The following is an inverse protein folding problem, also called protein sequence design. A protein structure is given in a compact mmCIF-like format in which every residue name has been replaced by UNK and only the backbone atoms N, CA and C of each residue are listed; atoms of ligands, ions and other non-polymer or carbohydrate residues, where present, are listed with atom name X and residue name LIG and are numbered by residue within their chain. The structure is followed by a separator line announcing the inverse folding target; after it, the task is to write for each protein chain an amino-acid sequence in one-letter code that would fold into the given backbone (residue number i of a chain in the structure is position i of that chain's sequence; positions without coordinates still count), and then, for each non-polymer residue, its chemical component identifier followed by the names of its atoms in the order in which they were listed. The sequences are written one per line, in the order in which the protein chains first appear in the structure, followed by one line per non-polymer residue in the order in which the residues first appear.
data_IF_134458051898
#
_entry.id   IF_134458051898
#
_cell.length_a   1.000
_cell.length_b   1.000
_cell.length_c   1.000
_cell.angle_alpha   90.00
_cell.angle_beta   90.00
_cell.angle_gamma   90.00
#
_symmetry.space_group_name_H-M   'P 1'
#
loop_
_entity.id
_entity.type
_entity.pdbx_description
1 polymer ?
#
# COMPACT_ATOMS: atom_id res chain seq x y z
N UNK A 1 -10.06 8.12 -79.89
CA UNK A 1 -10.19 7.22 -80.27
C UNK A 1 -11.52 6.29 -79.20
N UNK A 2 -12.27 6.38 -79.91
CA UNK A 2 -13.29 5.62 -79.40
C UNK A 2 -13.69 6.24 -78.06
N UNK A 3 -15.23 6.65 -77.39
CA UNK A 3 -16.28 7.13 -77.73
C UNK A 3 -17.28 5.48 -77.56
N UNK A 4 -18.31 5.05 -76.93
CA UNK A 4 -19.29 4.86 -76.75
C UNK A 4 -19.45 4.26 -74.80
N UNK A 5 -20.60 4.54 -74.58
CA UNK A 5 -22.09 4.34 -75.34
C UNK A 5 -23.26 5.48 -74.25
N UNK A 6 -24.06 6.45 -74.41
CA UNK A 6 -25.10 6.93 -74.14
C UNK A 6 -26.56 5.78 -73.82
N UNK A 7 -26.94 6.26 -72.36
CA UNK A 7 -28.50 5.81 -72.03
C UNK A 7 -28.92 6.71 -71.85
N UNK A 8 -30.25 7.28 -73.02
CA UNK A 8 -31.19 8.12 -73.06
C UNK A 8 -32.47 7.35 -72.00
N UNK A 9 -33.10 7.86 -71.03
CA UNK A 9 -34.28 8.27 -70.99
C UNK A 9 -34.99 9.07 -70.57
N UNK A 10 -35.67 10.24 -71.59
CA UNK A 10 -36.42 10.44 -71.52
C UNK A 10 -37.08 11.49 -70.87
N UNK A 11 -37.98 12.82 -71.73
CA UNK A 11 -38.09 13.95 -70.57
C UNK A 11 -39.77 13.24 -70.65
N UNK A 12 -40.15 14.45 -69.77
CA UNK A 12 -41.40 15.34 -69.54
C UNK A 12 -41.28 16.31 -69.33
N UNK A 13 -41.61 17.63 -69.87
CA UNK A 13 -41.84 19.17 -69.76
C UNK A 13 -43.32 19.62 -68.51
N UNK A 14 -43.14 20.76 -68.17
CA UNK A 14 -43.19 22.07 -68.02
C UNK A 14 -43.28 23.28 -67.20
N UNK A 15 -43.13 23.74 -66.93
CA UNK A 15 -43.56 25.23 -66.19
C UNK A 15 -43.85 24.96 -64.93
N UNK A 16 -43.39 26.08 -63.99
CA UNK A 16 -42.37 27.59 -64.10
C UNK A 16 -43.84 28.63 -63.30
N UNK A 17 -42.82 29.15 -62.16
CA UNK A 17 -42.96 30.09 -61.38
C UNK A 17 -41.86 30.80 -60.51
N UNK A 18 -41.42 31.80 -60.71
CA UNK A 18 -40.08 32.28 -59.29
C UNK A 18 -41.12 32.33 -58.74
N UNK A 19 -40.99 32.21 -57.78
CA UNK A 19 -40.79 33.11 -56.17
C UNK A 19 -39.61 32.56 -55.38
N UNK A 20 -38.52 33.52 -55.39
CA UNK A 20 -37.52 33.56 -54.10
C UNK A 20 -38.44 33.81 -52.74
N UNK A 21 -38.27 32.26 -52.38
CA UNK A 21 -38.05 32.07 -51.08
C UNK A 21 -36.25 31.18 -50.61
N UNK A 22 -36.08 32.46 -50.33
CA UNK A 22 -34.63 32.22 -49.32
C UNK A 22 -35.15 31.42 -47.91
N UNK A 23 -35.58 30.18 -47.82
CA UNK A 23 -35.38 29.83 -46.79
C UNK A 23 -34.25 30.45 -45.51
N UNK A 24 -34.60 31.85 -44.75
CA UNK A 24 -33.60 32.03 -43.88
C UNK A 24 -33.92 30.78 -43.21
N UNK A 25 -32.54 30.02 -42.63
CA UNK A 25 -32.54 29.14 -41.43
C UNK A 25 -32.76 30.28 -40.76
N UNK A 26 -34.34 30.41 -39.66
CA UNK A 26 -33.92 30.84 -37.97
C UNK A 26 -33.33 30.08 -37.48
N UNK A 27 -31.90 30.55 -37.01
CA UNK A 27 -30.63 30.26 -35.93
C UNK A 27 -32.06 30.33 -34.93
N UNK A 28 -32.83 28.95 -34.32
CA UNK A 28 -32.99 28.78 -33.04
C UNK A 28 -31.93 29.18 -32.04
N UNK A 29 -32.32 30.24 -31.45
CA UNK A 29 -31.01 30.74 -30.41
C UNK A 29 -31.89 29.95 -29.53
N UNK A 30 -32.08 28.66 -28.69
CA UNK A 30 -31.87 28.19 -27.59
C UNK A 30 -30.77 28.40 -27.01
N UNK A 31 -31.21 27.75 -25.28
CA UNK A 31 -30.65 27.79 -24.09
C UNK A 31 -29.24 27.49 -24.50
N UNK A 32 -28.20 28.09 -24.25
CA UNK A 32 -26.95 27.40 -23.91
C UNK A 32 -26.23 27.74 -23.08
N UNK A 33 -24.56 26.97 -22.39
CA UNK A 33 -23.95 27.13 -21.51
C UNK A 33 -22.27 27.40 -21.65
N UNK A 34 -21.64 28.34 -21.98
CA UNK A 34 -20.29 28.30 -22.27
C UNK A 34 -19.62 28.04 -20.88
N UNK A 35 -18.58 26.99 -20.81
CA UNK A 35 -18.24 26.64 -19.45
C UNK A 35 -16.64 27.34 -19.36
N UNK A 36 -16.60 28.14 -17.87
CA UNK A 36 -15.13 28.47 -17.61
C UNK A 36 -14.17 27.24 -17.32
N UNK A 37 -12.82 27.53 -18.47
CA UNK A 37 -12.53 26.14 -18.08
C UNK A 37 -11.53 26.37 -16.28
N UNK A 38 -11.52 25.15 -15.88
CA UNK A 38 -10.86 24.98 -14.37
C UNK A 38 -9.52 25.72 -14.18
N UNK A 39 -9.59 26.50 -13.22
CA UNK A 39 -8.42 27.16 -12.35
C UNK A 39 -8.23 27.16 -11.51
N UNK A 40 -6.95 27.45 -10.45
CA UNK A 40 -6.90 27.54 -9.28
C UNK A 40 -7.08 25.84 -9.00
N UNK A 41 -6.43 24.78 -9.79
CA UNK A 41 -5.99 23.81 -9.55
C UNK A 41 -5.43 22.92 -8.31
N UNK A 42 -6.13 22.72 -7.36
CA UNK A 42 -5.04 22.18 -6.28
C UNK A 42 -5.24 21.03 -6.39
N UNK A 43 -5.45 19.99 -5.05
CA UNK A 43 -5.05 18.96 -4.51
C UNK A 43 -6.42 18.66 -4.31
N UNK A 44 -6.97 19.71 -3.34
CA UNK A 44 -8.32 18.77 -2.86
C UNK A 44 -9.61 20.15 -3.60
N UNK A 45 -9.40 20.66 -4.40
CA UNK A 45 -9.98 22.33 -4.40
C UNK A 45 -9.83 22.22 -6.23
N UNK A 46 -10.57 23.25 -6.86
CA UNK A 46 -10.39 23.88 -8.34
C UNK A 46 -11.82 24.80 -8.11
N UNK A 47 -11.83 25.48 -8.81
CA UNK A 47 -13.07 26.53 -9.74
C UNK A 47 -13.30 26.15 -10.57
N UNK A 48 -14.13 26.26 -10.68
CA UNK A 48 -15.03 26.54 -12.22
C UNK A 48 -16.14 27.57 -12.51
N UNK A 49 -17.13 27.41 -13.28
CA UNK A 49 -18.42 27.73 -13.27
C UNK A 49 -18.68 27.79 -14.96
N UNK A 50 -19.71 29.15 -15.30
CA UNK A 50 -20.24 28.82 -16.34
C UNK A 50 -20.73 30.68 -17.21
N UNK A 51 -21.36 30.61 -18.51
CA UNK A 51 -22.06 31.60 -18.81
C UNK A 51 -23.16 31.16 -19.26
N UNK A 52 -23.93 31.75 -18.88
CA UNK A 52 -25.34 30.69 -19.54
C UNK A 52 -26.12 32.13 -20.71
N UNK A 53 -26.17 31.64 -21.98
CA UNK A 53 -26.52 32.67 -22.83
C UNK A 53 -27.98 32.10 -23.15
N UNK A 54 -29.13 33.20 -22.61
CA UNK A 54 -30.36 32.79 -22.59
C UNK A 54 -31.15 33.72 -23.43
N UNK A 55 -31.15 33.12 -24.78
CA UNK A 55 -31.64 34.59 -25.70
C UNK A 55 -33.26 34.46 -25.81
N UNK A 56 -33.98 33.63 -25.34
CA UNK A 56 -35.26 33.06 -25.06
C UNK A 56 -36.10 33.52 -23.89
N UNK A 57 -35.41 34.29 -23.02
CA UNK A 57 -36.01 34.79 -21.76
C UNK A 57 -36.03 33.51 -20.34
N UNK A 58 -35.66 31.94 -20.70
CA UNK A 58 -35.90 31.04 -19.76
C UNK A 58 -36.12 31.46 -18.70
N UNK A 59 -37.04 31.19 -17.66
CA UNK A 59 -37.00 30.98 -15.86
C UNK A 59 -35.56 29.80 -15.48
N UNK A 60 -34.57 30.46 -15.27
CA UNK A 60 -33.52 29.89 -14.62
C UNK A 60 -34.26 29.57 -12.95
N UNK A 61 -34.16 27.72 -12.89
CA UNK A 61 -34.54 27.82 -11.45
C UNK A 61 -33.29 27.44 -10.35
N UNK A 62 -32.34 26.59 -11.60
CA UNK A 62 -31.47 26.25 -10.16
C UNK A 62 -29.64 26.35 -11.77
N UNK A 63 -28.58 26.77 -11.21
CA UNK A 63 -27.05 26.71 -12.13
C UNK A 63 -26.53 26.10 -11.16
N UNK A 64 -25.10 25.52 -11.97
CA UNK A 64 -24.18 25.49 -11.19
C UNK A 64 -23.08 24.79 -11.87
N UNK A 65 -22.28 23.68 -11.30
CA UNK A 65 -21.10 23.02 -12.16
C UNK A 65 -21.44 21.51 -11.51
N UNK A 66 -21.76 20.77 -12.48
CA UNK A 66 -21.32 19.22 -12.00
C UNK A 66 -20.36 18.28 -12.75
N UNK A 67 -19.96 17.51 -11.63
CA UNK A 67 -18.19 17.11 -12.10
C UNK A 67 -18.32 15.62 -11.45
N UNK A 68 -17.44 14.92 -11.81
CA UNK A 68 -17.36 13.46 -11.62
C UNK A 68 -15.93 12.64 -12.05
N UNK A 69 -15.48 11.43 -11.60
CA UNK A 69 -14.42 10.99 -11.78
C UNK A 69 -14.60 10.16 -13.19
N UNK A 70 -16.23 9.75 -13.88
CA UNK A 70 -16.33 9.71 -14.92
C UNK A 70 -17.09 10.59 -15.73
N UNK A 71 -16.37 9.89 -17.61
CA UNK A 71 -17.31 11.76 -18.18
C UNK A 71 -18.69 11.64 -18.41
N UNK A 72 -18.95 12.49 -19.31
CA UNK A 72 -20.45 13.06 -18.69
C UNK A 72 -20.78 13.28 -17.81
N UNK A 73 -20.63 14.25 -16.96
CA UNK A 73 -20.84 14.34 -15.83
C UNK A 73 -22.19 15.00 -15.77
N UNK A 74 -23.76 14.99 -14.49
CA UNK A 74 -24.93 15.28 -14.38
C UNK A 74 -25.10 15.43 -13.40
N UNK A 75 -26.62 16.42 -12.88
CA UNK A 75 -27.19 16.82 -12.12
C UNK A 75 -27.09 15.87 -10.64
N UNK A 76 -27.16 14.43 -11.28
CA UNK A 76 -27.06 13.36 -10.37
C UNK A 76 -25.59 12.82 -9.75
N UNK A 77 -24.94 13.45 -10.12
CA UNK A 77 -23.12 13.52 -9.86
C UNK A 77 -22.98 14.19 -8.48
N UNK A 78 -22.09 14.72 -8.64
CA UNK A 78 -21.48 15.72 -7.66
C UNK A 78 -21.85 17.66 -8.43
N UNK A 79 -22.13 18.11 -7.33
CA UNK A 79 -22.34 19.30 -7.91
C UNK A 79 -22.36 20.09 -7.09
N UNK A 80 -21.97 21.61 -7.36
CA UNK A 80 -22.33 22.78 -6.10
C UNK A 80 -22.80 23.68 -7.36
N UNK A 81 -23.73 24.32 -6.74
CA UNK A 81 -25.03 25.36 -7.10
C UNK A 81 -24.46 26.56 -6.82
N UNK A 82 -25.04 27.62 -7.78
CA UNK A 82 -24.70 29.00 -7.38
C UNK A 82 -25.59 29.74 -7.55
N UNK A 83 -25.87 30.38 -5.73
CA UNK A 83 -27.02 31.09 -6.09
C UNK A 83 -27.37 33.08 -6.69
N UNK A 84 -28.40 33.07 -7.01
CA UNK A 84 -28.61 34.60 -7.84
C UNK A 84 -28.96 34.96 -9.11
N UNK A 85 -28.76 36.02 -9.57
CA UNK A 85 -29.72 36.09 -10.68
C UNK A 85 -28.68 36.43 -11.99
N UNK A 86 -27.48 36.25 -11.72
CA UNK A 86 -26.41 36.91 -13.01
C UNK A 86 -26.08 35.76 -13.88
N UNK A 87 -26.36 35.72 -15.05
CA UNK A 87 -25.81 34.41 -16.04
C UNK A 87 -24.35 34.30 -15.97
N UNK A 88 -23.93 34.83 -15.87
CA UNK A 88 -21.92 34.35 -15.21
C UNK A 88 -21.71 34.69 -14.05
N UNK A 89 -21.58 32.94 -14.12
CA UNK A 89 -21.07 32.85 -12.14
C UNK A 89 -19.92 31.61 -12.26
N UNK A 90 -19.56 31.68 -10.61
CA UNK A 90 -18.15 30.86 -10.16
C UNK A 90 -18.47 30.60 -9.21
N UNK A 91 -18.30 29.00 -9.24
CA UNK A 91 -17.92 28.19 -8.15
C UNK A 91 -16.69 27.32 -7.54
N UNK A 92 -16.79 27.55 -6.42
CA UNK A 92 -15.41 26.22 -5.84
C UNK A 92 -15.69 25.18 -5.97
N UNK A 93 -14.96 24.14 -6.20
CA UNK A 93 -14.86 22.50 -5.99
C UNK A 93 -14.51 22.54 -5.18
N UNK A 94 -14.59 21.67 -3.97
CA UNK A 94 -13.95 20.97 -2.54
C UNK A 94 -13.90 19.76 -2.37
N UNK A 95 -13.25 18.96 -1.54
CA UNK A 95 -13.21 17.41 -1.18
C UNK A 95 -13.10 16.90 -2.61
N UNK A 96 -11.95 17.31 -3.37
CA UNK A 96 -11.61 16.65 -4.55
C UNK A 96 -10.35 15.43 -4.37
N UNK A 97 -10.29 14.69 -4.72
CA UNK A 97 -9.44 13.72 -5.09
C UNK A 97 -8.31 14.03 -5.32
N UNK A 98 -6.91 13.73 -5.23
CA UNK A 98 -5.80 14.34 -5.43
C UNK A 98 -5.02 13.87 -6.63
N UNK A 99 -4.17 14.38 -7.36
CA UNK A 99 -3.96 13.56 -8.43
C UNK A 99 -5.04 13.10 -9.37
N UNK A 100 -6.16 13.42 -9.01
CA UNK A 100 -7.34 12.49 -9.82
C UNK A 100 -7.95 13.60 -11.09
N UNK A 101 -7.90 12.50 -12.19
CA UNK A 101 -8.78 13.34 -13.00
C UNK A 101 -10.18 13.38 -12.44
N UNK A 102 -10.84 14.46 -13.39
CA UNK A 102 -12.22 14.91 -12.63
C UNK A 102 -12.96 15.72 -13.94
N UNK A 103 -13.98 15.07 -14.48
CA UNK A 103 -14.59 16.20 -15.88
C UNK A 103 -15.91 16.68 -14.95
N UNK A 104 -16.19 17.87 -15.46
CA UNK A 104 -17.27 18.91 -15.13
C UNK A 104 -17.89 19.56 -16.57
N UNK A 105 -18.97 19.97 -16.19
CA UNK A 105 -20.10 20.88 -16.86
C UNK A 105 -21.06 21.94 -16.38
N UNK A 106 -20.79 22.85 -16.64
CA UNK A 106 -21.97 23.91 -16.23
C UNK A 106 -23.41 23.32 -16.29
N UNK A 107 -24.40 23.75 -15.61
CA UNK A 107 -25.73 23.04 -16.02
C UNK A 107 -26.50 24.35 -15.97
N UNK A 108 -27.97 24.36 -16.46
CA UNK A 108 -28.54 25.68 -15.75
C UNK A 108 -30.66 24.28 -15.95
N UNK A 109 -30.88 24.50 -14.87
CA UNK A 109 -32.21 23.95 -15.07
C UNK A 109 -33.50 24.87 -15.27
N UNK A 110 -34.32 24.65 -15.79
CA UNK A 110 -35.43 25.55 -16.42
C UNK A 110 -36.88 24.40 -16.08
N UNK A 111 -37.97 24.88 -16.34
CA UNK A 111 -39.07 24.15 -15.62
C UNK A 111 -39.51 23.16 -16.33
N UNK A 112 -38.34 22.65 -18.10
CA UNK A 112 -39.16 21.65 -18.62
C UNK A 112 -37.46 20.85 -18.77
N UNK A 113 -36.81 21.69 -18.41
CA UNK A 113 -35.84 20.92 -18.95
C UNK A 113 -34.33 21.39 -18.25
N UNK A 114 -32.99 20.44 -18.26
CA UNK A 114 -31.75 20.93 -18.08
C UNK A 114 -30.68 21.11 -19.16
N UNK A 115 -29.92 22.27 -19.56
CA UNK A 115 -29.10 22.12 -20.26
C UNK A 115 -27.93 21.96 -19.38
N UNK A 116 -26.56 21.86 -20.59
CA UNK A 116 -25.19 21.20 -20.02
C UNK A 116 -24.44 22.03 -21.13
N UNK A 117 -23.54 22.33 -20.73
CA UNK A 117 -22.21 23.08 -21.31
C UNK A 117 -21.59 21.95 -22.04
N UNK A 118 -20.52 22.32 -22.61
CA UNK A 118 -19.58 21.14 -23.23
C UNK A 118 -18.80 20.95 -22.16
N UNK A 119 -18.12 19.98 -22.12
CA UNK A 119 -17.31 18.87 -20.77
C UNK A 119 -16.04 19.44 -21.11
N UNK A 120 -15.46 19.80 -20.21
CA UNK A 120 -14.09 19.94 -19.28
C UNK A 120 -13.77 18.71 -18.36
N UNK A 121 -12.36 18.27 -18.59
CA UNK A 121 -11.76 17.75 -18.01
C UNK A 121 -10.29 18.53 -17.41
N UNK A 122 -10.10 18.34 -15.98
CA UNK A 122 -8.82 18.91 -14.95
C UNK A 122 -8.23 17.67 -14.40
N UNK A 123 -7.26 17.68 -14.13
CA UNK A 123 -6.70 17.19 -12.93
C UNK A 123 -5.66 17.80 -11.70
N UNK A 124 -6.44 17.64 -10.72
CA UNK A 124 -5.84 18.39 -9.07
C UNK A 124 -4.28 17.79 -9.26
N UNK A 125 -3.78 19.02 -8.27
CA UNK A 125 -1.98 18.29 -8.04
C UNK A 125 -2.33 17.46 -7.26
N UNK A 126 -0.64 16.93 -7.33
CA UNK A 126 -0.07 16.34 -6.15
C UNK A 126 0.54 17.35 -4.98
N UNK A 127 0.78 18.71 -5.73
CA UNK A 127 1.15 19.99 -4.82
C UNK A 127 0.64 19.92 -3.15
N UNK A 128 1.81 19.89 -2.56
CA UNK A 128 1.05 20.06 -0.94
C UNK A 128 0.93 21.67 -1.12
N UNK A 129 -0.10 22.31 -1.18
CA UNK A 129 -0.58 23.72 -1.08
C UNK A 129 -0.94 24.13 0.35
N UNK A 130 -1.29 23.22 1.18
CA UNK A 130 -1.69 23.17 2.69
C UNK A 130 -0.45 23.50 3.36
N UNK A 131 -0.68 23.83 4.78
CA UNK A 131 0.20 23.83 5.90
C UNK A 131 1.41 22.37 5.57
N UNK A 132 2.34 22.84 5.94
CA UNK A 132 3.58 21.85 6.28
C UNK A 132 3.77 21.88 8.07
N UNK A 133 3.79 20.39 8.86
CA UNK A 133 4.20 20.42 10.36
C UNK A 133 5.30 20.31 9.80
N UNK A 134 6.40 20.82 10.88
CA UNK A 134 7.81 20.91 10.75
C UNK A 134 8.27 20.48 12.08
N UNK A 135 9.00 19.08 12.05
CA UNK A 135 9.55 17.71 12.85
C UNK A 135 8.33 17.23 12.99
N UNK A 136 8.61 16.68 14.28
CA UNK A 136 7.97 15.30 14.61
C UNK A 136 6.26 15.76 15.65
N UNK A 137 5.19 15.05 15.41
CA UNK A 137 4.27 14.79 15.93
C UNK A 137 3.62 13.23 16.54
N UNK A 138 3.36 14.09 18.04
CA UNK A 138 2.53 12.27 18.39
C UNK A 138 1.00 12.76 18.74
N UNK A 139 0.41 12.36 18.24
CA UNK A 139 -1.13 12.00 18.82
C UNK A 139 -1.53 11.12 19.47
N UNK A 140 -2.19 11.54 20.75
CA UNK A 140 -2.50 10.70 21.96
C UNK A 140 -3.90 10.69 22.09
N UNK A 141 -4.77 11.82 21.83
CA UNK A 141 -6.11 11.62 22.39
C UNK A 141 -7.01 11.66 21.19
N UNK A 142 -8.22 11.91 20.66
CA UNK A 142 -9.10 12.23 19.77
C UNK A 142 -9.07 14.02 19.86
N UNK A 143 -8.53 14.57 21.07
CA UNK A 143 -8.71 16.11 21.19
C UNK A 143 -7.55 16.32 20.42
N UNK A 144 -6.56 15.73 20.31
CA UNK A 144 -5.34 16.42 19.81
C UNK A 144 -5.53 15.67 18.33
N UNK A 145 -6.07 14.95 17.92
CA UNK A 145 -6.06 14.58 15.98
C UNK A 145 -7.20 15.75 15.54
N UNK A 146 -8.06 15.96 16.29
CA UNK A 146 -9.11 17.23 15.91
C UNK A 146 -8.58 18.37 16.01
N UNK A 147 -7.39 18.96 16.82
CA UNK A 147 -6.96 19.79 16.28
C UNK A 147 -5.92 19.99 15.58
N UNK A 148 -4.69 18.89 15.51
CA UNK A 148 -4.24 18.53 14.53
C UNK A 148 -4.82 18.85 12.91
N UNK A 149 -6.12 18.52 12.59
CA UNK A 149 -6.80 18.33 11.14
C UNK A 149 -7.46 19.78 11.35
N UNK A 150 -7.66 20.16 12.24
CA UNK A 150 -8.10 21.63 11.66
C UNK A 150 -7.01 22.61 10.97
N UNK A 151 -5.86 22.64 10.83
CA UNK A 151 -4.61 22.95 9.99
C UNK A 151 -4.64 22.32 9.43
N UNK A 152 -5.68 21.63 8.62
CA UNK A 152 -5.13 20.77 7.20
C UNK A 152 -3.45 20.69 6.89
N UNK A 153 -2.62 20.15 7.44
CA UNK A 153 -1.47 19.88 6.98
C UNK A 153 -1.72 18.83 6.10
N UNK A 154 -0.29 18.89 5.07
CA UNK A 154 -0.56 18.21 4.05
C UNK A 154 0.97 17.66 4.10
N UNK A 155 1.86 17.54 4.84
CA UNK A 155 2.85 16.92 4.92
C UNK A 155 3.66 17.18 6.19
N UNK A 156 4.18 16.05 7.19
CA UNK A 156 4.77 16.44 8.56
C UNK A 156 6.32 16.44 7.91
N UNK A 157 7.50 17.15 8.15
CA UNK A 157 8.79 16.65 7.83
C UNK A 157 9.55 15.56 8.95
N UNK A 158 8.83 15.44 9.74
CA UNK A 158 9.79 14.57 10.64
C UNK A 158 8.58 13.28 11.13
N UNK A 159 8.26 12.61 11.92
CA UNK A 159 7.40 10.96 11.83
C UNK A 159 5.89 11.49 12.65
N UNK A 160 5.04 11.13 12.19
CA UNK A 160 3.61 10.95 12.32
C UNK A 160 3.21 10.03 13.80
N UNK A 161 3.44 10.13 14.57
CA UNK A 161 2.64 9.19 15.65
C UNK A 161 1.10 9.33 15.78
N UNK A 162 0.39 8.49 15.67
CA UNK A 162 -0.60 8.27 16.53
C UNK A 162 -0.76 7.42 17.19
N UNK A 163 -0.72 7.77 18.75
CA UNK A 163 -0.57 6.47 19.80
C UNK A 163 -1.47 6.05 20.99
N UNK A 164 -2.29 5.53 21.18
CA UNK A 164 -2.88 5.95 22.65
C UNK A 164 -1.30 4.87 23.19
N UNK A 165 -2.13 5.90 25.14
CA UNK A 165 -1.32 5.54 25.97
C UNK A 165 -2.22 4.63 27.20
N UNK A 166 -2.20 3.84 27.98
CA UNK A 166 -2.75 2.94 28.74
C UNK A 166 -4.03 3.83 29.28
N UNK A 167 -5.12 3.59 28.99
CA UNK A 167 -6.26 3.97 29.63
C UNK A 167 -6.63 5.65 29.56
N UNK A 168 -6.56 5.98 28.62
CA UNK A 168 -6.90 7.65 28.02
C UNK A 168 -8.92 7.80 28.44
N UNK A 169 -8.94 8.94 29.21
CA UNK A 169 -10.22 9.27 28.96
C UNK A 169 -10.99 9.89 28.12
N UNK A 170 -9.90 10.43 26.70
CA UNK A 170 -10.30 10.49 25.63
C UNK A 170 -9.32 9.89 24.51
N UNK A 171 -10.31 8.96 23.94
CA UNK A 171 -9.63 8.02 23.29
C UNK A 171 -9.69 8.31 21.79
N UNK A 172 -8.85 8.04 21.29
CA UNK A 172 -9.11 7.95 19.69
C UNK A 172 -9.61 7.18 18.74
N UNK A 173 -11.01 7.89 18.54
CA UNK A 173 -11.95 7.01 17.66
C UNK A 173 -12.48 7.15 16.14
N UNK A 174 -11.72 8.81 15.76
CA UNK A 174 -11.89 8.67 14.24
C UNK A 174 -10.36 9.67 13.95
N UNK A 175 -9.70 9.12 13.06
CA UNK A 175 -8.57 9.89 12.62
C UNK A 175 -8.92 10.67 10.92
N UNK A 176 -10.08 10.34 10.28
CA UNK A 176 -10.59 10.58 8.91
C UNK A 176 -10.35 12.23 8.76
N UNK A 177 -10.19 13.18 10.20
CA UNK A 177 -9.66 14.20 9.53
C UNK A 177 -7.96 14.59 9.10
N UNK A 178 -7.19 13.75 8.87
CA UNK A 178 -6.00 13.46 8.81
C UNK A 178 -5.87 13.37 6.89
N UNK A 179 -6.67 13.08 6.35
CA UNK A 179 -6.99 12.67 4.86
C UNK A 179 -6.53 13.74 4.10
N UNK A 180 -5.51 14.90 4.18
CA UNK A 180 -4.78 16.00 3.67
C UNK A 180 -3.37 15.70 3.59
N UNK A 181 -3.06 14.49 4.68
CA UNK A 181 -1.48 14.00 4.63
C UNK A 181 -0.83 13.28 3.46
N UNK A 182 0.37 13.51 2.95
CA UNK A 182 0.57 12.96 1.53
C UNK A 182 2.17 12.57 1.83
N UNK A 183 3.34 13.45 2.49
CA UNK A 183 4.22 13.05 3.02
C UNK A 183 4.89 13.02 4.37
N UNK A 184 5.42 12.01 4.63
CA UNK A 184 5.77 11.74 6.11
C UNK A 184 7.64 11.63 6.36
N UNK A 185 7.52 12.10 7.45
CA UNK A 185 8.82 11.34 7.56
C UNK A 185 8.94 9.93 8.31
N UNK A 186 8.01 9.26 8.69
CA UNK A 186 7.42 7.79 9.05
C UNK A 186 5.58 8.30 9.48
N UNK A 187 5.55 7.30 9.43
CA UNK A 187 3.96 6.70 9.79
C UNK A 187 4.40 5.50 11.01
N UNK A 188 3.67 6.25 12.25
CA UNK A 188 3.34 5.22 13.28
C UNK A 188 2.28 5.22 13.93
N UNK A 189 1.36 3.77 13.66
CA UNK A 189 0.29 4.09 13.97
C UNK A 189 0.10 2.57 15.26
N UNK A 190 -0.04 3.08 16.91
CA UNK A 190 -0.15 2.37 17.73
C UNK A 190 -0.81 2.25 18.93
N UNK A 191 -0.99 0.90 19.41
CA UNK A 191 -1.45 1.07 20.97
C UNK A 191 -3.16 1.79 20.72
N UNK A 192 -4.01 1.77 19.21
CA UNK A 192 -5.21 2.40 19.49
C UNK A 192 -5.97 0.95 20.10
N UNK A 193 -7.28 1.45 20.72
CA UNK A 193 -7.84 0.92 21.49
C UNK A 193 -9.55 0.44 20.55
N UNK A 194 -9.64 1.54 19.41
CA UNK A 194 -11.16 1.68 19.12
C UNK A 194 -11.28 1.83 17.36
N UNK A 195 -10.21 2.41 16.83
CA UNK A 195 -10.02 2.54 15.70
C UNK A 195 -10.15 1.11 15.07
N UNK A 196 -11.25 1.19 13.73
CA UNK A 196 -11.00 -0.27 13.43
C UNK A 196 -10.44 -0.21 12.01
N UNK A 197 -10.59 1.18 11.30
CA UNK A 197 -9.97 1.56 10.13
C UNK A 197 -9.02 2.85 10.47
N UNK A 198 -8.40 2.82 9.15
CA UNK A 198 -7.09 4.40 9.01
C UNK A 198 -7.67 4.98 8.17
N UNK A 199 -8.88 5.23 8.13
CA UNK A 199 -9.27 6.28 7.15
C UNK A 199 -9.04 7.33 7.70
N UNK A 200 -8.44 8.13 6.57
CA UNK A 200 -8.02 9.52 6.57
C UNK A 200 -6.55 9.37 6.41
N UNK A 201 -5.45 8.41 6.73
CA UNK A 201 -4.54 8.04 5.90
C UNK A 201 -4.22 7.44 4.78
N UNK A 202 -5.43 7.18 3.63
CA UNK A 202 -5.60 7.04 2.47
C UNK A 202 -4.83 7.28 1.10
N UNK A 203 -4.21 8.84 1.97
CA UNK A 203 -3.86 9.74 0.57
C UNK A 203 -2.23 9.80 0.91
N UNK A 204 -1.83 9.02 1.62
CA UNK A 204 -0.29 9.18 2.12
C UNK A 204 0.44 8.48 0.54
N UNK A 205 1.09 9.27 0.18
CA UNK A 205 1.95 8.88 -1.22
C UNK A 205 3.25 8.36 -1.20
N UNK A 206 3.81 9.00 0.13
CA UNK A 206 5.68 9.02 0.44
C UNK A 206 5.67 8.81 1.99
N UNK A 207 6.96 7.89 2.26
CA UNK A 207 7.04 8.17 3.14
C UNK A 207 8.57 8.43 3.22
N UNK A 208 9.53 9.11 4.13
CA UNK A 208 10.85 9.34 3.88
C UNK A 208 11.65 7.77 4.73
N UNK A 209 11.25 7.39 5.58
CA UNK A 209 11.62 6.23 6.89
C UNK A 209 10.56 5.04 7.24
N UNK A 210 10.37 4.87 8.27
CA UNK A 210 9.41 3.83 8.58
C UNK A 210 7.88 3.91 8.79
N UNK A 211 7.40 2.83 8.24
CA UNK A 211 5.89 2.35 8.60
C UNK A 211 6.04 1.62 9.56
N UNK A 212 5.08 1.83 10.76
CA UNK A 212 4.86 1.22 12.33
C UNK A 212 3.09 0.64 12.08
N UNK A 213 2.94 -0.39 12.25
CA UNK A 213 1.10 -0.55 12.68
C UNK A 213 1.55 -1.74 13.86
N UNK A 214 1.37 -1.51 14.65
CA UNK A 214 1.81 -1.76 16.22
C UNK A 214 0.47 -1.89 17.31
N UNK A 215 0.25 -2.92 18.07
CA UNK A 215 -0.51 -3.65 19.13
C UNK A 215 -2.09 -2.90 18.62
N UNK A 216 -2.63 -2.53 17.70
CA UNK A 216 -3.84 -1.85 17.61
C UNK A 216 -5.33 -3.28 17.55
N UNK A 217 -5.81 -2.85 18.61
CA UNK A 217 -6.43 -4.11 19.13
C UNK A 217 -7.70 -3.85 17.61
N UNK A 218 -8.26 -3.00 17.57
CA UNK A 218 -9.29 -3.28 16.17
C UNK A 218 -9.05 -2.96 14.61
N UNK A 219 -8.07 -2.79 14.55
CA UNK A 219 -7.46 -2.30 13.19
C UNK A 219 -7.30 -3.69 12.38
N UNK A 220 -8.37 -3.71 11.11
CA UNK A 220 -8.44 -5.20 10.43
C UNK A 220 -7.77 -5.26 9.58
N UNK A 221 -7.21 -3.94 9.13
CA UNK A 221 -6.17 -3.62 7.54
C UNK A 221 -5.38 -2.78 7.62
N UNK A 222 -4.64 -2.62 6.37
CA UNK A 222 -3.90 -1.59 6.39
C UNK A 222 -3.74 -0.58 4.91
N UNK A 223 -5.01 -1.28 4.35
CA UNK A 223 -5.25 -0.54 3.00
C UNK A 223 -4.89 0.52 2.65
N UNK A 224 -5.06 2.06 3.34
CA UNK A 224 -4.90 3.09 3.59
C UNK A 224 -3.41 3.10 3.00
N UNK A 225 -2.54 2.85 3.36
CA UNK A 225 -1.50 2.74 2.79
C UNK A 225 -0.79 2.32 1.33
N UNK A 226 -1.89 1.96 0.58
CA UNK A 226 -1.86 1.44 -1.08
C UNK A 226 -1.12 2.36 -1.55
N UNK A 227 -0.95 3.59 -1.39
CA UNK A 227 -0.26 4.18 -2.48
C UNK A 227 1.44 4.32 -2.02
N UNK A 228 1.44 4.03 -1.08
CA UNK A 228 2.76 4.10 -1.22
C UNK A 228 4.06 3.49 -1.93
N UNK A 229 4.64 3.88 -2.76
CA UNK A 229 5.07 3.23 -3.83
C UNK A 229 6.74 3.84 -3.55
N UNK A 230 7.17 4.75 -2.46
CA UNK A 230 8.18 4.69 -2.18
C UNK A 230 9.27 3.87 -1.31
N UNK A 231 10.49 3.77 -1.57
CA UNK A 231 11.29 3.30 -0.34
C UNK A 231 11.29 3.37 0.70
N UNK A 232 11.10 2.67 1.65
CA UNK A 232 11.03 2.91 2.86
C UNK A 232 12.24 2.26 3.65
N UNK A 233 12.73 2.30 5.36
CA UNK A 233 13.60 2.22 5.92
C UNK A 233 13.44 0.94 6.68
N UNK A 234 11.54 0.72 6.80
CA UNK A 234 11.52 -0.75 7.50
C UNK A 234 9.85 -1.13 8.11
N UNK A 235 9.35 -1.97 7.51
CA UNK A 235 8.00 -2.30 7.67
C UNK A 235 7.85 -3.20 9.13
N UNK A 236 7.46 -2.49 9.84
CA UNK A 236 6.65 -3.49 11.13
C UNK A 236 5.14 -3.17 11.34
N UNK A 237 5.01 -4.95 11.67
CA UNK A 237 3.20 -4.89 11.22
C UNK A 237 3.35 -5.86 12.77
N UNK A 238 2.92 -5.44 13.82
CA UNK A 238 3.51 -6.48 14.64
C UNK A 238 2.08 -5.86 16.24
N UNK A 239 1.45 -7.64 16.83
CA UNK A 239 0.43 -7.55 17.93
C UNK A 239 -0.58 -6.86 17.65
N UNK A 240 -1.50 -6.98 16.12
CA UNK A 240 -2.10 -6.33 15.61
C UNK A 240 -3.69 -7.97 15.71
N UNK A 241 -3.99 -7.85 16.98
CA UNK A 241 -5.18 -9.27 17.27
C UNK A 241 -5.98 -9.69 15.88
N UNK A 242 -6.67 -7.99 15.55
CA UNK A 242 -7.79 -8.36 14.50
C UNK A 242 -7.41 -8.12 12.68
N UNK A 243 -5.92 -7.96 13.10
CA UNK A 243 -5.14 -7.84 11.44
C UNK A 243 -5.49 -8.98 10.64
N UNK A 244 -6.22 -8.79 9.60
CA UNK A 244 -6.25 -9.82 8.98
C UNK A 244 -5.63 -9.83 7.12
N UNK A 245 -5.23 -8.50 6.84
CA UNK A 245 -4.89 -7.81 5.41
C UNK A 245 -3.83 -6.88 5.57
N UNK A 246 -2.69 -7.35 4.93
CA UNK A 246 -1.52 -6.27 4.49
C UNK A 246 -1.51 -6.32 3.30
N UNK A 247 -2.60 -5.78 2.71
CA UNK A 247 -2.41 -5.15 1.13
C UNK A 247 -1.83 -4.00 0.92
N UNK A 248 -1.89 -2.91 1.78
CA UNK A 248 -1.37 -1.75 1.61
C UNK A 248 -0.30 -1.47 1.75
N UNK A 249 0.62 -2.49 2.01
CA UNK A 249 1.96 -2.53 1.69
C UNK A 249 2.78 -2.96 0.45
N UNK A 250 1.43 -3.47 -0.14
CA UNK A 250 1.93 -4.40 -1.56
C UNK A 250 2.57 -3.38 -2.37
N UNK A 251 2.81 -1.71 -2.99
CA UNK A 251 3.27 -1.05 -3.46
C UNK A 251 4.75 -0.83 -3.24
N UNK A 252 5.22 -0.90 -1.91
CA UNK A 252 6.61 -0.86 -1.07
C UNK A 252 7.16 -1.57 -1.81
N UNK A 253 8.68 -1.32 -2.70
CA UNK A 253 9.34 -2.31 -3.58
C UNK A 253 10.70 -2.82 -3.08
N UNK A 254 11.22 -1.92 -2.18
CA UNK A 254 12.64 -1.29 -1.70
C UNK A 254 12.80 -0.96 -0.05
N UNK A 255 13.40 -2.06 0.63
CA UNK A 255 14.09 -1.47 1.79
C UNK A 255 15.32 -0.80 1.77
N UNK A 256 15.97 0.66 2.32
CA UNK A 256 16.39 1.12 2.17
C UNK A 256 17.55 1.17 3.78
N UNK A 257 18.31 1.60 3.75
CA UNK A 257 19.13 2.08 5.16
C UNK A 257 18.90 3.78 4.84
N UNK A 258 18.89 3.86 6.22
CA UNK A 258 18.84 5.41 6.44
C UNK A 258 19.90 5.60 7.70
N UNK A 259 20.94 6.40 7.09
CA UNK A 259 22.35 6.76 7.28
C UNK A 259 22.88 5.59 7.42
N UNK A 260 23.46 4.77 8.98
CA UNK A 260 24.47 3.82 8.87
C UNK A 260 23.86 3.12 9.48
N UNK A 261 22.33 2.80 9.76
CA UNK A 261 21.46 2.01 9.96
C UNK A 261 20.94 1.60 8.74
N UNK A 262 20.87 -0.04 9.11
CA UNK A 262 20.22 -0.87 7.99
C UNK A 262 18.62 -1.11 7.93
N UNK A 263 18.02 -1.42 6.97
CA UNK A 263 16.52 -1.55 7.43
C UNK A 263 15.87 -3.00 8.01
N UNK A 264 15.00 -2.98 8.15
CA UNK A 264 14.26 -3.71 9.74
C UNK A 264 13.15 -4.51 8.76
N UNK A 265 12.51 -5.78 9.10
CA UNK A 265 11.12 -5.90 8.06
C UNK A 265 10.60 -7.48 9.62
N UNK A 266 9.50 -6.82 9.95
CA UNK A 266 8.88 -7.28 10.89
C UNK A 266 7.57 -7.36 10.52
N UNK A 267 6.91 -8.79 9.93
CA UNK A 267 5.23 -9.19 10.09
C UNK A 267 5.10 -10.12 11.28
N UNK A 268 4.91 -9.76 12.47
CA UNK A 268 4.19 -10.47 13.83
C UNK A 268 2.98 -10.52 14.41
N UNK A 269 2.65 -11.48 15.39
CA UNK A 269 1.80 -11.45 16.22
C UNK A 269 0.43 -11.15 15.63
N UNK A 270 0.17 -11.10 14.51
CA UNK A 270 -1.25 -10.84 13.97
C UNK A 270 -1.70 -12.21 13.78
N UNK A 271 -2.39 -13.04 14.22
CA UNK A 271 -3.45 -14.10 14.54
C UNK A 271 -4.42 -14.36 13.43
N UNK A 272 -4.24 -13.07 12.43
CA UNK A 272 -5.60 -13.33 11.59
C UNK A 272 -5.37 -13.44 10.37
N UNK A 273 -4.09 -12.91 10.07
CA UNK A 273 -3.16 -13.01 8.62
C UNK A 273 -3.26 -14.32 8.46
N UNK A 274 -3.51 -14.54 6.91
CA UNK A 274 -3.40 -15.40 6.33
C UNK A 274 -2.84 -15.16 4.92
N UNK A 275 -2.25 -14.42 4.23
CA UNK A 275 -1.08 -13.69 3.57
C UNK A 275 -0.08 -13.15 3.66
N UNK A 276 1.07 -13.35 2.95
CA UNK A 276 2.14 -12.22 2.91
C UNK A 276 2.44 -12.03 1.49
N UNK A 277 1.68 -12.61 0.57
CA UNK A 277 1.84 -12.07 -0.68
C UNK A 277 2.37 -10.38 -0.81
N UNK A 278 1.22 -9.59 -0.45
CA UNK A 278 1.63 -7.78 -0.46
C UNK A 278 2.90 -7.99 -0.15
N UNK A 279 4.12 -8.89 -0.07
CA UNK A 279 5.53 -8.39 0.35
C UNK A 279 6.20 -8.78 -1.05
N UNK A 280 5.46 -9.45 -2.02
CA UNK A 280 6.00 -9.99 -2.86
C UNK A 280 6.44 -8.71 -4.09
N UNK A 281 7.96 -9.19 -3.90
CA UNK A 281 8.91 -8.07 -4.49
C UNK A 281 10.22 -7.23 -3.91
N UNK A 282 9.64 -7.25 -2.70
CA UNK A 282 10.05 -6.10 -1.99
C UNK A 282 11.99 -6.67 -2.10
N UNK A 283 12.65 -6.13 -2.32
CA UNK A 283 13.90 -6.10 -2.26
C UNK A 283 14.61 -5.01 -1.24
N UNK A 284 16.03 -5.37 -0.71
CA UNK A 284 16.69 -4.29 0.26
C UNK A 284 18.71 -4.78 -0.26
N UNK A 285 18.48 -3.77 -0.85
CA UNK A 285 19.74 -4.28 -1.70
C UNK A 285 21.06 -3.56 -0.95
N UNK A 286 20.72 -2.35 -0.25
CA UNK A 286 21.56 -1.94 1.14
C UNK A 286 22.16 -3.08 2.49
N UNK A 287 21.36 -4.53 1.96
CA UNK A 287 21.09 -5.32 2.93
C UNK A 287 20.15 -4.93 4.19
N UNK A 288 20.32 -5.85 4.88
CA UNK A 288 19.28 -5.83 5.64
C UNK A 288 19.15 -6.16 7.18
N UNK A 289 19.43 -5.43 8.01
CA UNK A 289 19.34 -5.91 10.01
C UNK A 289 18.90 -7.15 10.23
N UNK A 290 17.82 -7.66 9.85
CA UNK A 290 16.88 -8.52 10.04
C UNK A 290 15.31 -8.74 9.64
N UNK A 291 14.89 -10.03 9.68
CA UNK A 291 13.82 -10.09 9.15
C UNK A 291 12.77 -11.37 10.13
N UNK A 292 11.97 -10.94 10.72
CA UNK A 292 10.84 -11.35 12.35
C UNK A 292 9.87 -11.37 11.50
N UNK A 293 9.34 -12.92 11.32
CA UNK A 293 7.84 -13.20 11.03
C UNK A 293 7.62 -14.66 11.46
N UNK A 294 6.36 -14.60 12.71
CA UNK A 294 6.12 -14.96 14.07
C UNK A 294 4.77 -14.86 14.19
N UNK A 295 4.32 -15.98 15.07
CA UNK A 295 2.66 -15.66 15.60
C UNK A 295 2.07 -15.69 14.35
N UNK A 296 2.48 -16.19 13.35
CA UNK A 296 1.31 -16.10 12.34
C UNK A 296 0.77 -17.83 11.91
N UNK A 297 -0.60 -18.11 12.36
CA UNK A 297 -0.71 -19.26 12.21
C UNK A 297 -0.89 -20.17 11.48
N UNK A 298 -1.54 -18.91 10.26
CA UNK A 298 -2.36 -19.35 9.21
C UNK A 298 -1.86 -19.59 8.34
N UNK A 299 -0.51 -18.79 8.49
CA UNK A 299 0.84 -18.56 7.07
C UNK A 299 1.40 -20.05 6.55
N UNK A 300 1.30 -20.60 5.82
CA UNK A 300 2.05 -22.00 5.15
C UNK A 300 3.38 -22.01 4.41
N UNK A 301 3.43 -20.78 3.90
CA UNK A 301 5.16 -20.30 3.19
C UNK A 301 5.84 -19.05 3.13
N UNK A 302 6.58 -18.28 3.10
CA UNK A 302 6.98 -17.25 3.16
C UNK A 302 7.72 -17.01 1.74
N UNK A 303 7.18 -17.25 0.66
CA UNK A 303 8.03 -17.36 -0.65
C UNK A 303 8.16 -15.46 -1.25
N UNK A 304 7.02 -14.86 -0.70
CA UNK A 304 6.80 -13.24 -0.87
C UNK A 304 8.01 -12.33 -0.69
N UNK A 305 8.77 -13.29 0.38
CA UNK A 305 10.34 -12.56 0.39
C UNK A 305 11.21 -12.75 -0.08
N UNK A 306 11.15 -13.82 -1.11
CA UNK A 306 12.46 -14.00 -1.98
C UNK A 306 13.11 -13.70 -2.83
N UNK A 307 12.79 -12.16 -3.18
CA UNK A 307 14.13 -10.56 -3.67
C UNK A 307 15.10 -10.44 -2.46
N UNK A 308 14.45 -10.21 -1.03
CA UNK A 308 15.56 -9.98 -0.14
C UNK A 308 17.08 -11.10 -0.68
N UNK A 309 18.34 -10.60 -0.33
CA UNK A 309 18.91 -11.04 -0.27
C UNK A 309 20.34 -10.95 0.49
N UNK A 310 21.41 -11.42 0.11
CA UNK A 310 22.85 -11.14 0.99
C UNK A 310 23.03 -11.26 2.47
N UNK A 311 23.79 -10.65 3.69
CA UNK A 311 23.82 -10.95 4.41
C UNK A 311 22.73 -9.94 5.28
N UNK A 312 22.16 -10.94 6.24
CA UNK A 312 21.54 -10.46 7.94
C UNK A 312 21.73 -10.88 8.97
N UNK A 313 21.68 -9.80 10.01
CA UNK A 313 21.85 -10.26 11.48
C UNK A 313 21.07 -11.06 12.11
N UNK A 314 19.70 -10.64 11.98
CA UNK A 314 18.81 -11.38 12.34
C UNK A 314 18.47 -12.37 11.67
N UNK A 315 17.37 -13.35 12.06
CA UNK A 315 16.13 -14.34 11.01
C UNK A 315 15.66 -14.92 12.34
N UNK A 316 14.48 -14.73 12.50
CA UNK A 316 13.28 -15.26 12.96
C UNK A 316 12.40 -15.98 12.70
N UNK A 317 12.25 -16.95 12.98
CA UNK A 317 10.55 -17.60 11.93
C UNK A 317 10.50 -18.64 12.94
N UNK A 318 9.07 -18.24 13.62
CA UNK A 318 8.87 -19.17 15.26
C UNK A 318 7.16 -19.06 15.56
N UNK A 319 6.87 -20.15 16.07
CA UNK A 319 5.37 -20.01 16.46
C UNK A 319 4.71 -19.90 15.28
N UNK A 320 4.86 -20.35 13.90
CA UNK A 320 3.86 -20.36 12.84
C UNK A 320 3.62 -21.86 12.26
N UNK A 321 2.57 -22.38 13.43
CA UNK A 321 2.39 -23.40 13.32
C UNK A 321 1.39 -24.24 11.81
N UNK A 322 1.18 -23.68 10.78
CA UNK A 322 0.89 -24.05 9.23
C UNK A 322 2.32 -23.99 8.47
N UNK A 323 2.88 -23.40 9.27
CA UNK A 323 4.29 -23.67 8.31
C UNK A 323 4.75 -24.19 7.88
N UNK A 324 4.82 -24.52 5.92
CA UNK A 324 5.43 -25.41 6.01
C UNK A 324 6.61 -25.62 4.83
N UNK A 325 7.29 -24.54 4.48
CA UNK A 325 8.35 -24.18 4.07
C UNK A 325 8.71 -22.76 4.20
N UNK A 326 10.07 -22.27 3.92
CA UNK A 326 10.79 -21.50 4.00
C UNK A 326 11.71 -21.08 3.09
N UNK A 327 11.08 -21.49 2.12
CA UNK A 327 11.52 -21.32 0.52
C UNK A 327 11.88 -19.89 0.15
N UNK A 328 11.31 -18.52 0.55
CA UNK A 328 11.09 -17.18 0.43
C UNK A 328 12.61 -16.52 1.04
N UNK A 329 13.30 -17.40 1.49
CA UNK A 329 14.62 -16.64 2.23
C UNK A 329 16.34 -17.51 1.02
N UNK A 330 15.50 -18.18 -0.08
CA UNK A 330 16.37 -18.92 -0.39
C UNK A 330 17.83 -17.65 -1.11
N UNK A 331 17.22 -16.84 -1.13
CA UNK A 331 18.59 -15.43 -1.88
C UNK A 331 19.38 -14.98 -0.79
N UNK A 332 19.18 -14.94 0.88
CA UNK A 332 20.33 -14.98 1.54
C UNK A 332 21.34 -15.89 1.94
N UNK A 333 22.42 -15.25 1.97
CA UNK A 333 23.87 -16.04 1.97
C UNK A 333 24.29 -16.42 3.12
N UNK A 334 24.30 -15.44 4.60
CA UNK A 334 24.75 -15.59 5.72
C UNK A 334 23.86 -14.77 6.73
N UNK A 335 23.66 -15.84 7.53
CA UNK A 335 23.25 -15.46 9.48
C UNK A 335 23.99 -14.81 9.98
N UNK A 336 24.69 -13.65 10.74
CA UNK A 336 25.67 -13.29 11.41
C UNK A 336 25.50 -13.50 12.53
N UNK A 337 24.31 -13.13 13.33
CA UNK A 337 24.01 -12.87 14.35
C UNK A 337 23.13 -13.42 15.29
N UNK A 338 21.58 -14.15 15.00
CA UNK A 338 20.79 -14.86 15.18
C UNK A 338 20.05 -15.89 14.12
N UNK A 339 19.91 -16.77 14.46
CA UNK A 339 18.97 -18.00 13.59
C UNK A 339 18.32 -18.25 14.67
N UNK A 340 17.06 -17.91 14.53
CA UNK A 340 16.15 -18.36 15.33
C UNK A 340 14.96 -18.92 14.92
N UNK A 341 15.02 -20.39 14.63
CA UNK A 341 13.73 -20.96 13.64
C UNK A 341 13.05 -22.13 14.84
N UNK A 342 11.72 -21.98 15.26
CA UNK A 342 11.53 -21.93 17.13
C UNK A 342 10.12 -23.00 16.38
N UNK A 343 9.30 -23.86 17.17
CA UNK A 343 7.67 -24.05 17.15
C UNK A 343 7.33 -23.66 16.36
N UNK A 344 7.06 -24.24 14.79
CA UNK A 344 7.03 -24.41 13.87
C UNK A 344 6.28 -25.96 13.45
N UNK A 345 5.82 -26.39 13.68
CA UNK A 345 5.09 -27.87 13.61
C UNK A 345 4.74 -28.38 12.82
N UNK A 346 4.64 -27.46 11.78
CA UNK A 346 4.14 -28.41 9.96
C UNK A 346 5.32 -28.23 9.44
N UNK A 347 6.55 -27.32 9.72
CA UNK A 347 7.65 -27.03 9.10
C UNK A 347 8.79 -28.39 8.36
N UNK A 348 8.51 -28.77 7.05
CA UNK A 348 9.03 -30.16 6.32
C UNK A 348 10.14 -29.80 5.83
N UNK A 349 10.40 -28.72 5.50
CA UNK A 349 10.96 -28.16 4.29
C UNK A 349 11.82 -27.03 4.60
N UNK A 350 13.41 -26.85 4.87
CA UNK A 350 14.10 -26.14 5.38
C UNK A 350 15.31 -25.18 4.52
N UNK A 351 14.47 -25.93 2.79
CA UNK A 351 15.65 -25.86 1.67
C UNK A 351 15.82 -24.02 1.58
N UNK A 352 15.03 -22.98 1.61
CA UNK A 352 15.34 -21.92 1.90
C UNK A 352 16.64 -21.13 2.48
N UNK A 353 17.26 -22.32 2.93
CA UNK A 353 18.53 -22.06 3.99
C UNK A 353 19.63 -22.75 2.85
N UNK A 354 19.66 -23.25 2.08
CA UNK A 354 20.30 -23.98 0.53
C UNK A 354 21.49 -22.61 0.47
N UNK A 355 21.51 -21.54 0.34
CA UNK A 355 22.19 -20.65 -0.28
C UNK A 355 22.91 -20.07 0.40
N UNK A 356 23.11 -20.26 2.38
CA UNK A 356 23.67 -19.47 3.52
C UNK A 356 25.13 -20.52 3.14
N UNK A 357 26.16 -19.57 3.25
CA UNK A 357 27.47 -19.97 3.61
C UNK A 357 28.01 -19.72 4.63
N UNK A 358 27.69 -18.99 5.39
CA UNK A 358 28.24 -19.09 6.64
C UNK A 358 26.81 -18.88 8.20
N UNK A 359 27.15 -19.71 8.96
CA UNK A 359 26.38 -19.08 10.27
C UNK A 359 26.85 -18.51 11.46
N UNK A 360 26.60 -17.79 12.18
CA UNK A 360 27.47 -16.54 13.42
C UNK A 360 26.68 -16.63 14.25
N UNK A 361 26.86 -16.50 15.70
CA UNK A 361 26.06 -15.85 16.83
C UNK A 361 25.47 -16.85 17.41
N UNK A 362 24.16 -17.14 17.66
CA UNK A 362 23.34 -18.13 18.39
C UNK A 362 21.95 -18.19 17.16
N UNK A 363 22.61 -19.75 16.83
CA UNK A 363 21.99 -20.49 15.40
C UNK A 363 20.65 -21.81 16.75
N UNK A 364 19.96 -21.36 16.84
CA UNK A 364 18.27 -21.88 17.84
C UNK A 364 18.20 -22.62 16.75
N UNK A 365 17.88 -24.07 16.32
CA UNK A 365 16.40 -25.15 15.64
C UNK A 365 15.71 -25.74 16.99
N UNK A 366 14.40 -25.30 17.22
CA UNK A 366 14.08 -25.49 18.42
C UNK A 366 12.43 -26.17 17.89
N UNK A 367 12.09 -27.05 18.01
CA UNK A 367 10.51 -27.34 18.23
C UNK A 367 9.96 -27.64 16.96
N UNK A 368 10.88 -28.00 15.89
CA UNK A 368 10.11 -28.18 14.52
C UNK A 368 9.79 -29.78 13.98
N UNK A 369 8.44 -30.28 14.67
CA UNK A 369 8.59 -31.69 14.92
C UNK A 369 8.37 -32.25 13.42
N UNK A 370 8.44 -31.50 12.58
CA UNK A 370 8.03 -32.26 11.41
C UNK A 370 9.90 -32.13 10.43
N UNK A 371 10.32 -31.92 10.89
CA UNK A 371 11.67 -31.63 10.06
C UNK A 371 12.95 -32.67 10.23
N UNK A 372 13.10 -33.25 9.21
CA UNK A 372 13.64 -34.65 9.39
C UNK A 372 15.33 -34.36 9.14
N UNK A 373 15.97 -33.64 8.15
CA UNK A 373 17.41 -33.52 7.74
C UNK A 373 17.81 -31.75 7.85
N UNK A 374 18.90 -31.59 7.94
CA UNK A 374 19.96 -30.38 7.90
C UNK A 374 20.34 -30.45 6.91
N UNK A 375 19.55 -30.77 5.39
CA UNK A 375 20.31 -31.19 4.27
C UNK A 375 20.50 -29.49 3.58
N UNK A 376 19.44 -28.19 4.01
CA UNK A 376 19.95 -28.00 3.63
C UNK A 376 20.95 -26.09 4.14
N UNK A 377 22.04 -26.58 4.62
CA UNK A 377 23.08 -26.37 5.23
C UNK A 377 24.15 -26.83 4.52
N UNK A 378 24.12 -27.79 3.40
CA UNK A 378 25.39 -28.35 2.61
C UNK A 378 26.33 -27.53 2.36
N UNK A 379 25.61 -26.22 2.19
CA UNK A 379 26.53 -25.09 1.55
C UNK A 379 27.48 -24.25 2.29
N UNK A 380 26.85 -24.28 3.74
CA UNK A 380 27.55 -23.64 4.65
C UNK A 380 28.98 -24.12 4.83
N UNK A 381 30.00 -22.85 5.02
CA UNK A 381 31.50 -23.46 5.14
C UNK A 381 32.00 -23.35 6.85
N UNK A 382 31.02 -22.69 7.49
CA UNK A 382 31.35 -21.95 9.19
C UNK A 382 30.30 -21.71 9.78
N UNK A 383 30.05 -22.37 10.72
CA UNK A 383 29.18 -22.31 11.69
C UNK A 383 30.13 -22.14 13.04
N UNK A 384 29.70 -20.38 14.16
CA UNK A 384 30.29 -20.58 14.86
C UNK A 384 29.43 -19.71 15.93
N UNK A 385 29.90 -19.45 17.44
CA UNK A 385 29.22 -19.08 18.27
C UNK A 385 28.56 -20.66 19.26
N UNK A 386 27.04 -20.20 19.39
CA UNK A 386 26.24 -20.84 20.04
C UNK A 386 25.64 -21.66 19.04
N UNK A 387 25.10 -23.47 19.06
CA UNK A 387 24.35 -23.91 18.72
C UNK A 387 23.71 -24.68 19.12
N UNK A 388 22.27 -24.99 19.20
CA UNK A 388 21.27 -25.26 19.61
C UNK A 388 20.57 -25.75 18.63
N UNK A 389 20.44 -27.60 18.88
CA UNK A 389 19.46 -28.17 18.00
C UNK A 389 18.51 -29.18 19.12
N UNK A 390 17.13 -28.50 19.11
CA UNK A 390 16.84 -29.25 20.27
C UNK A 390 15.43 -29.51 20.14
N UNK A 391 14.62 -30.43 20.75
CA UNK A 391 13.41 -31.16 20.39
C UNK A 391 12.80 -31.51 19.18
N UNK A 392 13.41 -31.38 18.20
CA UNK A 392 12.68 -31.76 16.88
C UNK A 392 13.27 -32.91 16.80
N UNK A 393 11.64 -33.62 16.88
CA UNK A 393 10.78 -35.04 17.47
C UNK A 393 11.58 -36.14 15.97
N UNK A 394 11.47 -35.28 14.49
CA UNK A 394 11.70 -36.15 13.64
C UNK A 394 12.93 -36.17 12.91
N UNK A 395 13.81 -35.25 13.46
CA UNK A 395 15.07 -34.86 12.85
C UNK A 395 15.89 -36.06 13.23
N UNK A 396 16.41 -36.49 12.06
CA UNK A 396 17.40 -38.11 12.03
C UNK A 396 18.53 -37.90 11.60
N UNK A 397 19.06 -36.76 10.80
CA UNK A 397 20.08 -36.65 9.73
C UNK A 397 20.12 -35.20 9.48
N UNK A 398 21.78 -35.11 10.52
CA UNK A 398 22.80 -33.58 10.74
C UNK A 398 23.92 -33.74 9.81
N UNK A 399 23.98 -34.40 8.40
CA UNK A 399 25.05 -34.69 7.97
C UNK A 399 25.44 -33.24 7.25
N UNK A 400 24.39 -32.54 6.72
CA UNK A 400 24.35 -31.10 6.37
C UNK A 400 24.88 -30.55 7.01
N UNK A 401 25.31 -30.21 8.21
CA UNK A 401 26.39 -29.30 8.80
C UNK A 401 27.45 -29.56 9.13
N UNK A 402 27.68 -30.99 8.71
CA UNK A 402 29.21 -31.43 9.34
C UNK A 402 30.26 -30.83 9.18
N UNK A 403 30.09 -30.64 7.45
CA UNK A 403 31.72 -29.75 6.81
C UNK A 403 31.55 -28.85 7.35
N UNK A 404 30.74 -27.81 8.07
CA UNK A 404 30.79 -26.10 8.87
C UNK A 404 31.33 -26.73 10.30
N UNK A 405 31.18 -27.67 10.76
CA UNK A 405 31.73 -27.87 12.52
C UNK A 405 33.23 -27.93 12.92
N UNK A 406 33.48 -26.65 13.84
CA UNK A 406 34.80 -26.70 14.35
C UNK A 406 34.85 -26.37 15.68
N UNK A 407 35.36 -27.49 16.46
CA UNK A 407 35.48 -26.89 17.95
C UNK A 407 35.74 -25.56 18.75
N UNK A 408 36.61 -24.77 17.68
CA UNK A 408 37.30 -24.15 18.15
C UNK A 408 36.39 -22.84 17.57
N UNK A 409 35.43 -22.99 16.56
CA UNK A 409 34.32 -22.03 16.43
C UNK A 409 33.30 -21.92 17.41
N UNK A 410 33.11 -22.97 17.82
CA UNK A 410 31.83 -23.15 18.73
C UNK A 410 31.84 -22.58 20.12
N UNK A 411 30.99 -21.64 21.09
CA UNK A 411 30.88 -21.26 22.26
C UNK A 411 30.49 -22.83 23.00
N UNK A 412 29.29 -22.96 22.52
CA UNK A 412 28.50 -23.66 23.04
C UNK A 412 28.17 -24.67 21.86
N UNK A 413 27.96 -26.10 22.21
CA UNK A 413 26.88 -27.18 21.15
C UNK A 413 26.15 -28.09 22.25
N UNK A 414 24.75 -27.84 21.92
CA UNK A 414 23.75 -28.45 22.40
C UNK A 414 22.56 -29.12 21.40
N UNK A 415 22.50 -30.35 21.54
CA UNK A 415 22.07 -31.75 21.15
C UNK A 415 21.07 -32.27 21.68
N UNK A 416 19.52 -31.93 21.81
CA UNK A 416 19.20 -32.98 23.00
C UNK A 416 17.21 -33.20 22.16
N UNK A 417 16.87 -34.45 22.89
CA UNK A 417 15.51 -34.45 22.42
C UNK A 417 14.83 -34.54 21.53
N UNK A 418 16.07 -34.92 20.08
CA UNK A 418 15.32 -34.81 18.54
C UNK A 418 15.42 -36.49 18.27
N UNK A 419 14.74 -36.54 17.27
CA UNK A 419 15.10 -37.88 16.70
C UNK A 419 16.46 -38.93 16.75
N UNK A 420 17.40 -37.90 16.39
CA UNK A 420 18.79 -38.98 16.65
C UNK A 420 19.51 -37.50 17.60
N UNK A 421 20.70 -37.93 18.66
CA UNK A 421 20.75 -37.18 19.31
C UNK A 421 22.53 -37.21 19.39
N UNK A 422 23.71 -36.53 18.25
CA UNK A 422 24.67 -37.21 17.75
C UNK A 422 25.78 -36.22 18.84
N UNK A 423 26.59 -36.45 19.88
CA UNK A 423 27.64 -35.56 20.35
C UNK A 423 28.08 -35.31 19.50
N UNK A 424 28.89 -33.53 19.70
CA UNK A 424 29.88 -33.39 18.34
C UNK A 424 30.76 -34.58 17.78
N UNK A 425 31.69 -34.67 19.02
CA UNK A 425 32.82 -35.87 18.75
C UNK A 425 31.93 -36.77 17.25
N UNK A 426 30.70 -37.50 17.60
CA UNK A 426 30.00 -38.39 16.73
C UNK A 426 30.00 -37.46 15.30
N UNK A 427 29.75 -36.56 15.45
CA UNK A 427 29.68 -35.76 14.05
C UNK A 427 31.08 -35.62 13.26
N UNK A 428 31.91 -35.06 13.76
CA UNK A 428 33.32 -34.93 13.90
C UNK A 428 33.95 -36.18 13.45
N UNK A 429 33.33 -37.04 13.73
CA UNK A 429 33.46 -38.51 13.20
C UNK A 429 33.04 -39.22 12.26
N UNK A 430 31.42 -38.44 11.69
CA UNK A 430 30.95 -38.58 10.27
C UNK A 430 29.97 -39.53 10.86
N UNK A 431 29.32 -39.94 12.17
CA UNK A 431 28.09 -40.62 12.70
C UNK A 431 27.52 -39.25 12.45
N UNK A 432 26.76 -38.79 11.78
CA UNK A 432 25.93 -38.14 11.36
C UNK A 432 24.20 -38.20 11.40
N UNK A 433 23.79 -39.34 10.81
CA UNK A 433 22.39 -39.90 10.90
C UNK A 433 21.94 -40.93 11.64
N UNK A 434 20.97 -41.62 11.49
CA UNK A 434 20.28 -43.07 12.00
C UNK A 434 19.27 -43.62 11.51
#
# INVERSE_FOLDING_TARGET
MIKFSTLIVLFCFLAGCSDDNSVVEEDVFDLSIEITSPFDIKGDIASSGGNIINEDDHTILRKGVCYSLTAAPTVNDLLIEHEGVATSFEVNLENLEFNTVYYARAFAETTNDIFYSDEVSFTTTNECTLNVFEGDVTLTTQTEVDNFAINNYCSVTGDLRISEGDATADPIVDISGLYNLRSLGSIIVSNTTLIESLEGLHNIDSISNSLAVVGNEQVINIDEFIKIDTPVRSITVFDNANLNSIEGISNIKELVKYEDNLPYLKISDCPLLNSLDPLEGITANDGISGISIHGLPFITNIDALSNISGSIDVLDIFNMTSLQNINGIYSITSVNGRLYLSNNESLNNILGFQSITTLSGFISIFNNDLLYNLDAFENVTQISGELEIVGNASLFDFCGIVDALDENNLDDFSVYQNGFNPTLEDLLNGNCAE
#
